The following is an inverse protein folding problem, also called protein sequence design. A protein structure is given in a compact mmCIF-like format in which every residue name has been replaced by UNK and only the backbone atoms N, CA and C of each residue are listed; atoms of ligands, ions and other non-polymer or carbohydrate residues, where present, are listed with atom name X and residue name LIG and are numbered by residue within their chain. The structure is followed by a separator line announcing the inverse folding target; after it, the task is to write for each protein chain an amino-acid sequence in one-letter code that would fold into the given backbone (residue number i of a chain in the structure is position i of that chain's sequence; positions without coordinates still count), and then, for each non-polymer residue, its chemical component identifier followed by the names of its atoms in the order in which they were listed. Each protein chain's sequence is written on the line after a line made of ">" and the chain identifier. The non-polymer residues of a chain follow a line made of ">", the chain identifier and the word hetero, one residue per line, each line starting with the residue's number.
data_IF_651676421299
#
_entry.id   IF_651676421299
#
_cell.length_a   1.000
_cell.length_b   1.000
_cell.length_c   1.000
_cell.angle_alpha   90.00
_cell.angle_beta   90.00
_cell.angle_gamma   90.00
#
_symmetry.space_group_name_H-M   'P 1'
#
loop_
_entity.id
_entity.type
_entity.pdbx_description
1 polymer ?
#
# COMPACT_ATOMS: atom_id res chain seq x y z
N UNK A 1 -16.02 -36.28 -31.94
CA UNK A 1 -15.62 -36.50 -31.61
C UNK A 1 -15.13 -34.96 -31.57
N UNK A 2 -15.62 -33.99 -30.81
CA UNK A 2 -15.49 -32.08 -30.81
C UNK A 2 -15.17 -32.59 -29.68
N UNK A 3 -13.50 -32.27 -29.85
CA UNK A 3 -12.88 -30.90 -28.99
C UNK A 3 -13.18 -30.06 -28.51
N UNK A 4 -13.37 -29.35 -27.08
CA UNK A 4 -13.66 -28.87 -26.51
C UNK A 4 -12.35 -27.75 -26.30
N UNK A 5 -12.11 -26.45 -27.33
CA UNK A 5 -11.11 -25.68 -26.96
C UNK A 5 -11.72 -24.94 -25.91
N UNK A 6 -10.82 -24.94 -25.08
CA UNK A 6 -10.69 -24.54 -23.50
C UNK A 6 -10.08 -22.95 -23.82
N UNK A 7 -10.89 -21.77 -24.53
CA UNK A 7 -10.85 -20.25 -24.40
C UNK A 7 -10.14 -20.17 -22.92
N UNK A 8 -8.58 -20.09 -23.03
CA UNK A 8 -7.80 -19.50 -21.98
C UNK A 8 -8.47 -17.86 -22.14
N UNK A 9 -8.88 -17.56 -21.28
CA UNK A 9 -8.84 -15.92 -20.53
C UNK A 9 -7.27 -15.43 -21.07
N UNK A 10 -7.67 -14.48 -21.87
CA UNK A 10 -6.23 -13.88 -21.90
C UNK A 10 -5.69 -13.21 -20.59
N UNK A 11 -4.74 -13.86 -19.98
CA UNK A 11 -3.96 -13.45 -18.59
C UNK A 11 -3.54 -11.56 -18.68
N UNK A 12 -4.25 -11.47 -18.09
CA UNK A 12 -3.39 -9.74 -18.20
C UNK A 12 -2.29 -9.80 -18.41
N UNK A 13 -1.62 -9.49 -19.15
CA UNK A 13 -0.07 -9.59 -19.21
C UNK A 13 0.64 -8.50 -18.95
N UNK A 14 1.54 -8.91 -18.01
CA UNK A 14 2.14 -7.62 -17.30
C UNK A 14 2.86 -6.70 -18.38
N UNK A 15 2.76 -5.30 -18.00
CA UNK A 15 3.17 -4.67 -18.84
C UNK A 15 4.60 -3.50 -18.79
N UNK A 16 5.81 -4.68 -18.73
CA UNK A 16 7.09 -4.20 -18.19
C UNK A 16 7.49 -3.04 -18.23
N UNK A 17 7.22 -2.60 -19.74
CA UNK A 17 7.33 -1.19 -20.32
C UNK A 17 7.38 0.32 -19.68
N UNK A 18 5.97 0.15 -19.43
CA UNK A 18 5.27 0.94 -18.55
C UNK A 18 5.14 1.39 -17.32
N UNK A 19 5.63 -0.39 -16.45
CA UNK A 19 5.65 -0.18 -15.09
C UNK A 19 6.73 0.30 -15.22
N UNK A 20 8.21 0.07 -15.80
CA UNK A 20 9.29 0.31 -15.53
C UNK A 20 9.42 2.00 -15.57
N UNK A 21 8.56 3.11 -16.22
CA UNK A 21 8.53 4.23 -16.16
C UNK A 21 7.51 4.91 -15.11
N UNK A 22 6.92 4.19 -14.42
CA UNK A 22 6.18 4.37 -12.97
C UNK A 22 6.71 4.09 -12.03
N UNK A 23 7.35 3.26 -11.54
CA UNK A 23 7.68 2.61 -10.51
C UNK A 23 8.78 3.65 -10.30
N UNK A 24 9.03 3.61 -8.75
CA UNK A 24 9.95 4.28 -8.12
C UNK A 24 10.88 2.78 -7.81
N UNK A 25 12.01 2.91 -7.54
CA UNK A 25 13.27 1.72 -6.99
C UNK A 25 13.29 2.05 -5.71
N UNK A 26 12.66 1.25 -5.01
CA UNK A 26 12.75 1.50 -3.81
C UNK A 26 13.29 0.71 -2.73
N UNK A 27 14.52 0.53 -3.60
CA UNK A 27 16.10 0.38 -2.82
C UNK A 27 16.81 1.38 -3.12
N UNK A 28 15.89 2.91 -3.33
CA UNK A 28 17.26 4.41 -3.76
C UNK A 28 15.62 5.16 -2.86
N UNK A 29 15.10 5.07 -3.15
CA UNK A 29 13.61 5.91 -2.28
C UNK A 29 12.55 5.41 -1.93
N UNK A 30 12.47 5.62 -0.78
CA UNK A 30 10.94 5.00 0.36
C UNK A 30 9.44 5.62 -0.82
N UNK A 31 8.81 4.47 -0.68
CA UNK A 31 7.24 4.62 -1.30
C UNK A 31 6.50 6.23 -0.85
N UNK A 32 5.52 6.19 -1.13
CA UNK A 32 5.21 7.09 -0.95
C UNK A 32 4.35 7.61 1.12
N UNK A 33 4.22 8.59 1.71
CA UNK A 33 4.06 8.50 2.85
C UNK A 33 2.63 7.66 3.15
N UNK A 34 2.55 7.05 4.30
CA UNK A 34 1.07 6.03 4.28
C UNK A 34 0.12 7.24 4.82
N UNK A 35 0.64 8.35 4.85
CA UNK A 35 -0.79 9.96 4.65
C UNK A 35 -0.81 10.00 3.54
N UNK A 36 -0.32 9.96 2.54
CA UNK A 36 -0.68 10.13 1.18
C UNK A 36 -1.77 9.38 0.75
N UNK A 37 -3.10 9.76 -0.16
CA UNK A 37 -4.50 9.15 -0.58
C UNK A 37 -4.15 8.95 -1.80
N UNK A 38 -4.86 8.01 -2.09
CA UNK A 38 -5.35 7.15 -3.54
C UNK A 38 -6.46 6.83 -3.64
N UNK A 39 -7.18 7.22 -4.65
CA UNK A 39 -8.80 6.73 -4.20
C UNK A 39 -9.52 7.10 -3.34
N UNK A 40 -9.06 7.93 -2.68
CA UNK A 40 -9.67 8.88 -1.22
C UNK A 40 -9.18 8.39 -0.23
N UNK A 41 -8.20 6.77 -0.08
CA UNK A 41 -8.01 6.51 1.04
C UNK A 41 -6.34 6.42 1.32
N UNK A 42 -5.83 7.23 2.49
CA UNK A 42 -5.17 6.72 2.79
C UNK A 42 -4.00 5.01 2.76
N UNK A 43 -2.99 5.16 2.97
CA UNK A 43 -2.03 4.55 2.32
C UNK A 43 -2.54 3.42 1.00
N UNK A 44 -2.99 4.16 0.50
CA UNK A 44 -3.15 3.69 -0.77
C UNK A 44 -1.86 3.72 -1.69
N UNK A 45 -1.57 5.11 -2.03
CA UNK A 45 -0.53 5.52 -2.71
C UNK A 45 0.48 4.70 -2.68
N UNK A 46 1.22 4.52 -0.94
CA UNK A 46 1.97 3.28 -0.61
C UNK A 46 1.75 2.29 -0.86
N UNK A 47 1.01 1.68 -1.05
CA UNK A 47 0.03 0.24 -1.37
C UNK A 47 1.05 0.29 -3.00
N UNK A 48 0.44 0.67 -3.60
CA UNK A 48 0.58 1.34 -5.87
C UNK A 48 1.90 1.39 -5.56
N UNK A 49 2.92 2.33 -5.04
CA UNK A 49 4.54 2.20 -5.14
C UNK A 49 5.47 0.61 -5.06
N UNK A 50 4.71 -0.05 -3.74
CA UNK A 50 5.02 -1.26 -3.43
C UNK A 50 4.55 -2.34 -4.00
N UNK A 51 3.71 -2.24 -5.13
CA UNK A 51 2.80 -2.84 -6.01
C UNK A 51 3.74 -2.84 -7.17
N UNK A 52 4.05 -1.74 -7.93
CA UNK A 52 5.05 -1.72 -9.31
C UNK A 52 6.48 -2.22 -8.85
N UNK A 53 6.97 -2.04 -7.77
CA UNK A 53 8.17 -1.80 -7.18
C UNK A 53 8.23 -3.45 -6.88
N UNK A 54 7.44 -4.48 -6.60
CA UNK A 54 7.36 -5.87 -5.94
C UNK A 54 7.48 -6.57 -7.59
N UNK A 55 6.03 -6.28 -8.85
CA UNK A 55 6.15 -6.71 -9.95
C UNK A 55 7.66 -6.63 -10.74
N UNK A 56 8.71 -5.81 -10.43
CA UNK A 56 9.77 -5.43 -11.30
C UNK A 56 10.87 -5.52 -10.38
N UNK A 57 10.73 -6.59 -9.14
CA UNK A 57 12.19 -7.19 -8.24
C UNK A 57 12.48 -6.01 -7.84
N UNK A 58 12.01 -4.33 -7.48
CA UNK A 58 13.36 -3.47 -7.08
C UNK A 58 12.28 -3.26 -5.91
N UNK A 59 11.36 -3.64 -5.05
CA UNK A 59 10.95 -3.45 -3.65
C UNK A 59 11.92 -3.42 -2.41
N UNK A 60 13.37 -3.77 -2.89
CA UNK A 60 14.31 -3.64 -1.68
C UNK A 60 13.32 -4.62 0.03
N UNK A 61 13.33 -3.59 0.98
CA UNK A 61 12.54 -3.82 2.38
C UNK A 61 11.75 -3.80 1.71
N UNK A 62 10.62 -3.23 1.25
CA UNK A 62 9.33 -2.85 0.89
C UNK A 62 8.57 -4.21 0.57
N UNK A 63 7.73 -4.55 1.43
CA UNK A 63 7.04 -6.10 0.91
C UNK A 63 5.71 -5.58 0.80
N UNK A 64 5.07 -5.87 -0.86
CA UNK A 64 3.81 -5.75 -0.95
C UNK A 64 2.59 -6.07 -0.21
N UNK A 65 2.84 -7.80 0.20
CA UNK A 65 2.04 -8.26 0.80
C UNK A 65 2.93 -9.99 1.05
N UNK A 66 2.56 -10.48 2.19
CA UNK A 66 1.68 -9.85 3.65
C UNK A 66 2.62 -8.20 4.13
N UNK A 67 1.29 -7.11 4.42
CA UNK A 67 1.82 -5.82 5.07
C UNK A 67 1.34 -5.88 6.26
N UNK A 68 1.63 -5.39 7.42
CA UNK A 68 1.10 -4.91 8.71
C UNK A 68 0.34 -3.57 8.15
N UNK A 69 0.54 -2.97 7.60
CA UNK A 69 0.19 -1.46 7.60
C UNK A 69 -1.04 -2.03 6.07
N UNK A 70 -0.74 -2.47 5.04
CA UNK A 70 -1.71 -2.81 3.88
C UNK A 70 -2.73 -3.33 4.77
N UNK A 71 -2.68 -4.06 5.48
CA UNK A 71 -3.87 -5.12 5.96
C UNK A 71 -4.92 -3.89 6.24
N UNK A 72 -4.55 -2.82 7.14
CA UNK A 72 -5.94 -2.35 7.27
C UNK A 72 -6.67 -1.66 6.34
N UNK A 73 -5.72 -1.01 5.40
CA UNK A 73 -6.37 -0.75 4.19
C UNK A 73 -6.88 -1.71 2.86
N UNK A 74 -6.63 -3.17 3.54
CA UNK A 74 -7.41 -4.03 2.22
C UNK A 74 -8.48 -4.71 3.39
N UNK A 75 -8.43 -4.84 5.00
CA UNK A 75 -9.94 -5.42 5.73
C UNK A 75 -10.55 -3.94 5.80
N UNK A 76 -10.57 -2.90 5.66
CA UNK A 76 -11.25 -1.47 5.62
C UNK A 76 -11.82 -1.58 4.02
N UNK A 77 -11.52 -1.61 2.89
CA UNK A 77 -11.80 -0.90 1.38
C UNK A 77 -12.58 -2.68 1.47
N UNK A 78 -12.17 -3.60 1.42
CA UNK A 78 -12.68 -4.94 0.85
C UNK A 78 -11.86 -5.25 -0.16
N UNK A 79 -10.99 -4.49 -0.84
CA UNK A 79 -10.13 -4.79 -1.86
C UNK A 79 -9.27 -6.30 -2.20
N UNK A 80 -9.17 -6.93 -2.80
CA UNK A 80 -8.35 -7.57 -2.91
C UNK A 80 -6.74 -7.41 -3.20
N UNK A 81 -5.57 -7.98 -2.53
CA UNK A 81 -4.53 -7.52 -2.75
C UNK A 81 -4.14 -7.61 -3.97
N UNK A 82 -4.07 -9.03 -4.12
CA UNK A 82 -4.11 -9.82 -5.78
C UNK A 82 -4.71 -9.07 -6.89
N UNK A 83 -5.73 -8.76 -6.66
CA UNK A 83 -6.62 -8.29 -7.76
C UNK A 83 -6.27 -7.08 -8.22
N UNK A 84 -5.96 -6.54 -6.87
CA UNK A 84 -5.08 -5.20 -7.28
C UNK A 84 -3.20 -4.82 -7.85
N UNK A 85 -2.99 -5.77 -7.51
CA UNK A 85 -1.61 -6.17 -8.15
C UNK A 85 -1.57 -6.23 -9.77
N UNK A 86 -2.42 -7.12 -10.16
CA UNK A 86 -2.76 -7.97 -11.48
C UNK A 86 -3.00 -6.79 -12.46
N UNK A 87 -4.17 -5.67 -11.38
CA UNK A 87 -4.26 -4.45 -12.06
C UNK A 87 -3.36 -3.71 -12.58
N UNK A 88 -2.62 -3.17 -11.64
CA UNK A 88 -1.34 -2.77 -11.55
C UNK A 88 -0.45 -2.94 -12.50
N UNK A 89 0.31 -4.36 -12.77
CA UNK A 89 0.88 -5.51 -13.94
C UNK A 89 0.16 -4.89 -15.01
N UNK A 90 -0.71 -4.47 -14.77
CA UNK A 90 -1.37 -3.94 -16.73
C UNK A 90 0.02 -2.76 -17.29
N UNK A 91 0.40 -1.73 -16.00
CA UNK A 91 1.22 -0.71 -16.60
C UNK A 91 0.13 0.91 -15.94
N UNK A 92 -0.96 0.29 -15.18
CA UNK A 92 -2.09 1.17 -15.17
C UNK A 92 -1.50 2.12 -14.71
N UNK A 93 -1.69 3.90 -15.10
CA UNK A 93 -1.06 4.92 -14.31
C UNK A 93 -2.22 5.18 -12.94
N UNK A 94 -1.29 6.31 -12.24
CA UNK A 94 -1.85 6.80 -10.97
C UNK A 94 -3.63 6.80 -11.12
N UNK A 95 -4.20 7.69 -11.84
CA UNK A 95 -5.27 8.09 -12.18
C UNK A 95 -6.36 6.59 -12.53
N UNK A 96 -5.90 5.70 -13.56
CA UNK A 96 -6.51 4.31 -13.67
C UNK A 96 -6.48 3.90 -12.09
N UNK A 97 -5.43 3.62 -11.30
CA UNK A 97 -5.36 2.73 -10.14
C UNK A 97 -7.23 3.52 -9.05
N UNK A 98 -6.48 4.95 -9.26
CA UNK A 98 -7.15 5.88 -7.87
C UNK A 98 -8.69 5.44 -8.77
N UNK A 99 -9.34 5.57 -9.57
CA UNK A 99 -10.79 4.90 -10.61
C UNK A 99 -10.81 3.27 -10.18
N UNK A 100 -9.85 2.54 -10.47
CA UNK A 100 -10.00 1.16 -9.95
C UNK A 100 -10.61 1.20 -8.55
N UNK A 101 -9.90 1.81 -7.54
CA UNK A 101 -10.13 1.52 -6.41
C UNK A 101 -11.26 2.24 -5.82
N UNK A 102 -11.88 3.14 -6.69
CA UNK A 102 -13.14 3.53 -6.21
C UNK A 102 -14.00 3.03 -6.85
N UNK A 103 -14.11 2.25 -7.86
CA UNK A 103 -15.19 1.52 -8.20
C UNK A 103 -14.96 0.16 -7.70
N UNK A 104 -14.23 -0.52 -7.00
CA UNK A 104 -13.86 -1.71 -6.37
C UNK A 104 -13.95 -1.93 -5.09
N UNK A 105 -13.79 -1.23 -4.50
CA UNK A 105 -13.93 -0.86 -2.53
C UNK A 105 -15.51 -0.89 -2.36
N UNK A 106 -15.56 -1.67 -1.30
CA UNK A 106 -17.07 -1.70 -0.82
C UNK A 106 -17.61 -1.03 0.17
N UNK A 107 -15.80 0.32 0.55
CA UNK A 107 -16.78 1.39 1.16
C UNK A 107 -17.15 2.73 0.23
N UNK A 108 -18.07 2.99 -0.32
CA UNK A 108 -18.63 3.98 -0.54
C UNK A 108 -19.50 5.39 -0.19
N UNK A 109 -19.84 5.46 1.33
CA UNK A 109 -19.93 7.06 1.84
C UNK A 109 -18.74 7.65 2.31
N UNK A 110 -18.43 8.84 1.95
CA UNK A 110 -17.42 9.60 1.51
C UNK A 110 -17.08 9.41 3.34
N UNK A 111 -18.50 10.18 4.11
CA UNK A 111 -17.90 10.19 5.75
C UNK A 111 -17.53 9.15 6.18
N UNK A 112 -17.49 7.97 5.94
CA UNK A 112 -17.34 7.03 6.52
C UNK A 112 -15.21 6.70 6.45
N UNK A 113 -15.35 6.95 5.34
CA UNK A 113 -13.89 6.83 4.57
C UNK A 113 -13.12 8.44 5.12
N UNK A 114 -13.63 9.54 5.08
CA UNK A 114 -12.77 10.59 5.84
C UNK A 114 -13.02 10.19 7.58
N UNK A 115 -13.96 9.40 8.14
CA UNK A 115 -13.72 9.28 9.47
C UNK A 115 -12.48 7.99 10.13
N UNK A 116 -12.04 7.05 8.81
CA UNK A 116 -11.35 6.37 8.57
C UNK A 116 -9.79 6.79 8.84
N UNK A 117 -9.64 7.20 7.53
CA UNK A 117 -8.44 8.07 7.35
C UNK A 117 -7.91 9.18 8.40
N UNK A 118 -9.52 9.27 9.08
CA UNK A 118 -8.45 10.46 10.35
C UNK A 118 -7.70 9.27 11.53
N UNK A 119 -9.04 8.53 11.73
CA UNK A 119 -8.44 7.06 12.47
C UNK A 119 -7.42 6.74 12.71
N UNK A 120 -6.95 6.53 11.07
CA UNK A 120 -5.57 6.08 10.88
C UNK A 120 -4.84 6.88 11.06
N UNK A 121 -4.67 8.19 10.75
CA UNK A 121 -3.45 8.97 10.95
C UNK A 121 -3.63 9.70 12.41
N UNK A 122 -4.51 9.50 13.35
CA UNK A 122 -4.01 9.60 15.04
C UNK A 122 -4.04 8.39 15.44
N UNK A 123 -4.02 7.19 14.90
CA UNK A 123 -3.69 5.68 15.43
C UNK A 123 -2.24 6.02 16.36
N UNK A 124 -2.74 5.64 17.25
CA UNK A 124 -1.11 5.42 18.33
C UNK A 124 -0.18 4.65 18.56
N UNK A 125 0.88 4.61 19.34
CA UNK A 125 1.37 3.07 19.22
C UNK A 125 0.56 2.43 20.11
N UNK A 126 0.86 2.82 21.08
CA UNK A 126 -0.62 2.56 22.89
C UNK A 126 -2.07 1.76 22.20
N UNK A 127 -2.02 2.28 20.95
CA UNK A 127 -3.89 1.61 20.57
C UNK A 127 -3.46 0.51 19.77
N UNK A 128 -2.04 0.05 19.45
CA UNK A 128 -1.72 -1.42 18.80
C UNK A 128 -1.86 -2.26 19.64
N UNK A 129 -1.66 -3.66 18.90
CA UNK A 129 -1.77 -5.11 19.88
C UNK A 129 -0.11 -4.82 20.88
N UNK A 130 -0.32 -5.74 21.95
CA UNK A 130 0.43 -5.50 22.78
C UNK A 130 1.93 -6.38 21.90
N UNK A 131 1.55 -7.19 21.27
CA UNK A 131 2.74 -7.91 20.43
C UNK A 131 3.05 -6.51 19.51
N UNK A 132 2.96 -5.59 18.76
CA UNK A 132 3.35 -4.10 17.60
C UNK A 132 3.51 -3.68 18.90
N UNK A 133 3.58 -3.00 19.85
CA UNK A 133 4.23 -2.39 20.79
C UNK A 133 5.27 -2.76 21.54
N UNK A 134 5.29 -4.27 21.74
CA UNK A 134 6.72 -4.59 21.92
C UNK A 134 7.93 -4.68 20.73
N UNK A 135 7.45 -5.19 19.53
CA UNK A 135 8.26 -4.88 18.84
C UNK A 135 8.77 -3.60 18.34
N UNK A 136 7.53 -2.41 18.56
CA UNK A 136 8.08 -1.00 18.33
C UNK A 136 8.93 -0.25 19.40
N UNK A 137 8.98 -0.91 20.82
CA UNK A 137 9.84 -0.43 21.78
C UNK A 137 11.52 -0.39 21.33
N UNK A 138 11.93 -1.71 20.79
CA UNK A 138 13.43 -2.27 20.35
C UNK A 138 13.00 -1.23 18.35
N UNK A 139 12.31 -1.28 17.70
CA UNK A 139 12.43 -0.85 16.73
C UNK A 139 12.85 0.43 16.70
N UNK A 140 11.58 1.22 17.10
CA UNK A 140 11.65 3.16 16.94
C UNK A 140 12.98 3.62 17.38
N UNK A 141 13.93 3.03 18.70
CA UNK A 141 15.15 3.87 18.88
C UNK A 141 15.92 3.48 18.53
N UNK A 142 15.87 1.88 16.89
CA UNK A 142 16.62 2.14 16.41
C UNK A 142 16.93 2.63 14.86
N UNK A 143 15.68 2.76 14.62
CA UNK A 143 15.45 2.69 12.89
C UNK A 143 14.57 4.85 13.09
N UNK A 144 13.83 4.96 13.49
CA UNK A 144 13.33 6.61 14.21
C UNK A 144 14.14 7.49 14.30
N UNK A 145 14.78 8.56 13.59
CA UNK A 145 15.40 9.60 14.43
C UNK A 145 14.95 10.93 14.20
N UNK A 146 14.54 11.83 15.27
CA UNK A 146 14.87 11.66 16.65
C UNK A 146 13.82 10.91 17.06
N UNK A 147 13.61 9.99 18.27
CA UNK A 147 12.77 8.85 18.12
C UNK A 147 11.56 9.44 19.36
N UNK A 148 11.54 11.22 19.46
CA UNK A 148 10.49 11.61 20.02
C UNK A 148 9.86 12.28 19.15
N UNK A 149 9.67 12.70 17.69
CA UNK A 149 9.39 12.43 16.49
C UNK A 149 7.80 11.70 16.72
N UNK A 150 8.40 10.10 16.84
CA UNK A 150 7.30 9.15 16.70
C UNK A 150 6.00 9.15 17.81
N UNK A 151 4.81 9.72 17.62
CA UNK A 151 3.81 9.86 18.01
C UNK A 151 2.47 8.86 17.73
N UNK A 152 2.66 9.06 16.64
CA UNK A 152 1.72 8.22 15.64
C UNK A 152 1.92 6.73 14.96
N UNK A 153 1.52 5.89 14.71
CA UNK A 153 1.87 4.57 14.36
C UNK A 153 2.40 5.22 12.97
N UNK A 154 1.84 6.26 12.23
CA UNK A 154 2.34 6.63 10.58
C UNK A 154 3.70 7.66 10.68
N UNK A 155 3.73 8.09 12.03
CA UNK A 155 5.29 8.45 12.20
C UNK A 155 6.26 7.74 12.64
N UNK A 156 6.49 6.38 12.80
CA UNK A 156 7.58 5.37 12.38
C UNK A 156 7.80 5.64 11.46
N UNK A 157 6.92 5.38 10.09
CA UNK A 157 7.41 5.59 8.92
C UNK A 157 7.90 6.47 8.11
N UNK A 158 7.58 7.87 8.66
CA UNK A 158 7.79 9.05 7.51
C UNK A 158 9.12 9.70 8.54
N UNK A 159 9.10 9.29 10.13
CA UNK A 159 10.49 9.74 10.32
C UNK A 159 11.80 8.86 9.90
N UNK A 160 11.49 7.33 10.05
CA UNK A 160 12.30 6.48 9.37
C UNK A 160 12.73 7.05 8.21
N UNK A 161 12.00 7.35 7.03
CA UNK A 161 11.89 7.20 5.92
C UNK A 161 12.80 9.17 5.33
N UNK A 162 12.52 9.97 6.56
CA UNK A 162 12.82 11.15 6.44
C UNK A 162 11.97 12.01 5.91
N UNK A 163 10.86 11.99 5.82
CA UNK A 163 9.57 12.56 5.56
C UNK A 163 9.50 13.99 6.60
N UNK A 164 9.51 13.40 8.04
CA UNK A 164 9.39 14.32 9.23
C UNK A 164 10.84 14.55 9.70
#
# INVERSE_FOLDING_TARGET
>A
MKTHEVTMNPMNTMNTDKLKKLARDLRKTPPHSPRDTLGGFVIAARMLDKARADLLGINGEYNFYPCGLGAYFWKFTGLDAMKFKEFVATGATEEEVDQWIRQNTTQKDPKAIIKWNNEMRCLRLCDLSDQVQEYFETYVPQFCYPPSKVKFFFDVYDVEEGVL
#
